data_IF_874676085177
#
_entry.id   IF_874676085177
#
_cell.length_a   1.000
_cell.length_b   1.000
_cell.length_c   1.000
_cell.angle_alpha   90.00
_cell.angle_beta   90.00
_cell.angle_gamma   90.00
#
_symmetry.space_group_name_H-M   'P 1'
#
loop_
_entity.id
_entity.type
_entity.pdbx_description
1 polymer ?
#
# COMPACT_ATOMS: atom_id res chain seq x y z
N UNK A 1 56.63 24.64 20.31
CA UNK A 1 55.67 25.54 19.32
C UNK A 1 54.89 26.07 20.28
N UNK A 2 54.52 27.83 20.07
CA UNK A 2 53.66 28.67 20.92
C UNK A 2 52.29 27.89 20.27
N UNK A 3 51.18 27.74 21.28
CA UNK A 3 49.78 27.61 21.07
C UNK A 3 49.41 28.49 20.62
N UNK A 4 49.94 29.49 20.64
CA UNK A 4 48.92 30.94 20.41
C UNK A 4 49.62 31.65 18.98
N UNK A 5 50.48 30.50 18.04
CA UNK A 5 51.18 31.15 16.87
C UNK A 5 49.93 30.81 15.84
N UNK A 6 49.61 31.75 14.56
CA UNK A 6 48.83 31.12 13.74
C UNK A 6 48.84 30.33 12.99
N UNK A 7 49.93 29.54 12.54
CA UNK A 7 50.13 28.33 12.12
C UNK A 7 49.67 27.26 12.52
N UNK A 8 49.48 27.02 13.80
CA UNK A 8 49.52 26.30 14.87
C UNK A 8 47.83 26.32 14.52
N UNK A 9 46.98 27.04 14.85
CA UNK A 9 45.88 27.23 15.27
C UNK A 9 45.31 26.91 13.74
N UNK A 10 45.98 27.08 12.73
CA UNK A 10 45.32 26.72 11.66
C UNK A 10 45.73 25.21 11.57
N UNK A 11 46.74 24.68 11.55
CA UNK A 11 46.58 22.94 11.28
C UNK A 11 45.83 22.49 12.40
N UNK A 12 44.89 23.33 13.73
CA UNK A 12 44.82 22.27 14.68
C UNK A 12 42.79 22.48 13.75
N UNK A 13 42.56 23.42 13.28
CA UNK A 13 41.76 23.65 12.55
C UNK A 13 41.20 23.26 11.10
N UNK A 14 42.22 22.92 10.67
CA UNK A 14 42.49 22.15 9.40
C UNK A 14 42.19 20.61 9.69
N UNK A 15 42.69 19.90 10.85
CA UNK A 15 42.84 18.73 11.31
C UNK A 15 41.00 18.24 11.77
N UNK A 16 40.51 19.56 12.42
CA UNK A 16 39.00 19.05 13.01
C UNK A 16 38.38 19.18 11.83
N UNK A 17 37.99 20.14 10.83
CA UNK A 17 37.47 19.94 9.63
C UNK A 17 37.45 18.74 8.96
N UNK A 18 38.97 17.99 8.84
CA UNK A 18 39.20 16.54 8.11
C UNK A 18 38.34 15.93 8.78
N UNK A 19 38.46 16.00 10.67
CA UNK A 19 37.72 14.63 11.07
C UNK A 19 36.49 14.94 11.15
N UNK A 20 35.34 16.24 11.21
CA UNK A 20 34.18 16.51 10.73
C UNK A 20 33.69 15.85 9.44
N UNK A 21 34.15 16.10 8.24
CA UNK A 21 34.11 15.46 7.15
C UNK A 21 34.51 14.08 6.99
N UNK A 22 35.35 13.19 8.00
CA UNK A 22 35.07 11.96 7.68
C UNK A 22 34.00 11.44 9.06
N UNK A 23 33.97 11.56 9.87
CA UNK A 23 32.70 11.85 10.35
C UNK A 23 31.41 11.61 9.70
N UNK A 24 31.25 13.03 8.89
CA UNK A 24 30.37 13.00 8.02
C UNK A 24 29.94 12.16 7.02
N UNK A 25 30.91 11.42 6.75
CA UNK A 25 31.44 10.46 5.55
C UNK A 25 31.07 9.34 6.45
N UNK A 26 31.39 8.82 7.09
CA UNK A 26 30.86 7.68 7.96
C UNK A 26 29.59 7.19 8.18
N UNK A 27 28.95 8.53 8.68
CA UNK A 27 27.14 9.08 9.06
C UNK A 27 26.65 8.24 7.62
N UNK A 28 27.63 9.32 6.47
CA UNK A 28 26.55 8.54 5.32
C UNK A 28 26.58 7.28 4.72
N UNK A 29 27.95 6.65 4.93
CA UNK A 29 28.14 5.32 4.37
C UNK A 29 26.91 4.07 5.78
N UNK A 30 27.21 4.23 6.74
CA UNK A 30 25.91 4.21 7.41
C UNK A 30 24.37 4.17 7.44
N UNK A 31 23.90 5.12 6.94
CA UNK A 31 22.96 5.72 6.55
C UNK A 31 22.63 4.89 4.98
N UNK A 32 23.16 4.84 3.92
CA UNK A 32 22.96 4.25 2.81
C UNK A 32 23.32 2.73 3.09
N UNK A 33 24.03 2.11 3.90
CA UNK A 33 23.94 0.59 4.21
C UNK A 33 22.93 0.58 5.36
N UNK A 34 22.16 1.31 5.91
CA UNK A 34 21.04 1.29 6.72
C UNK A 34 19.63 0.71 5.83
N UNK A 35 19.96 2.13 4.53
CA UNK A 35 18.90 2.12 3.67
C UNK A 35 18.26 0.74 2.66
N UNK A 36 19.48 0.54 2.16
CA UNK A 36 20.33 -0.95 1.49
C UNK A 36 19.65 -2.25 2.14
N UNK A 37 19.70 -2.12 3.27
CA UNK A 37 19.48 -3.21 4.57
C UNK A 37 18.09 -3.45 4.61
N UNK A 38 17.14 -2.08 4.62
CA UNK A 38 15.69 -1.65 4.50
C UNK A 38 14.93 -2.74 3.06
N UNK A 39 15.42 -2.05 2.16
CA UNK A 39 15.47 -2.02 0.93
C UNK A 39 15.35 -3.81 0.60
N UNK A 40 16.35 -4.65 1.12
CA UNK A 40 16.67 -6.34 1.17
C UNK A 40 15.57 -6.64 1.90
N UNK A 41 15.00 -6.13 2.93
CA UNK A 41 14.31 -6.40 4.23
C UNK A 41 12.73 -6.62 3.37
N UNK A 42 12.73 -5.55 2.78
CA UNK A 42 11.34 -5.28 2.07
C UNK A 42 10.87 -6.08 1.17
N UNK A 43 12.20 -6.34 0.01
CA UNK A 43 12.26 -7.15 -1.00
C UNK A 43 11.93 -8.86 -0.44
N UNK A 44 12.51 -9.26 0.61
CA UNK A 44 12.58 -10.26 1.22
C UNK A 44 11.19 -10.87 1.80
N UNK A 45 10.48 -9.97 2.21
CA UNK A 45 8.85 -9.69 2.60
C UNK A 45 8.15 -9.92 1.61
N UNK A 46 8.73 -9.32 0.45
CA UNK A 46 7.52 -9.35 -0.58
C UNK A 46 7.62 -10.58 -1.30
N UNK A 47 9.05 -11.23 -1.24
CA UNK A 47 8.65 -12.69 -2.15
C UNK A 47 8.19 -13.72 -1.10
N UNK A 48 8.21 -13.58 0.18
CA UNK A 48 7.60 -14.59 0.84
C UNK A 48 6.04 -14.58 0.32
N UNK A 49 5.83 -12.98 0.53
CA UNK A 49 4.15 -12.66 0.46
C UNK A 49 3.78 -13.26 -0.94
N UNK A 50 4.49 -13.01 -1.91
CA UNK A 50 4.09 -13.56 -3.47
C UNK A 50 4.60 -15.37 -3.78
N UNK A 51 5.29 -16.22 -2.80
CA UNK A 51 5.52 -17.03 -1.98
C UNK A 51 3.94 -18.42 -1.80
N UNK A 52 3.09 -17.18 -0.69
CA UNK A 52 2.26 -17.64 -0.14
C UNK A 52 0.96 -17.76 -1.51
N UNK A 53 0.86 -16.47 -1.81
CA UNK A 53 -0.20 -16.19 -3.20
C UNK A 53 -0.09 -16.88 -4.42
N UNK A 54 1.12 -17.73 -4.95
CA UNK A 54 1.20 -18.72 -5.64
C UNK A 54 0.92 -20.39 -5.06
N UNK A 55 1.20 -20.49 -3.74
CA UNK A 55 0.74 -21.74 -3.20
C UNK A 55 -0.32 -21.82 -3.25
N UNK A 56 -0.97 -20.54 -2.40
CA UNK A 56 -2.63 -20.60 -2.38
C UNK A 56 -3.23 -20.78 -4.41
N UNK A 57 -2.89 -20.00 -4.79
CA UNK A 57 -3.04 -20.29 -6.56
C UNK A 57 -3.23 -21.89 -7.17
N UNK A 58 -1.42 -22.15 -7.01
CA UNK A 58 -1.51 -23.52 -7.32
C UNK A 58 -2.74 -24.62 -6.56
N UNK A 59 -3.07 -24.52 -5.32
CA UNK A 59 -4.17 -25.29 -4.57
C UNK A 59 -5.34 -25.32 -5.25
N UNK A 60 -5.76 -23.87 -5.72
CA UNK A 60 -7.11 -23.47 -6.08
C UNK A 60 -7.16 -24.02 -7.39
N UNK A 61 -6.06 -24.45 -8.35
CA UNK A 61 -6.04 -24.91 -9.87
C UNK A 61 -6.14 -26.44 -9.45
N UNK A 62 -5.32 -26.85 -8.53
CA UNK A 62 -5.37 -28.68 -8.66
C UNK A 62 -7.20 -28.98 -7.97
N UNK A 63 -7.57 -27.83 -7.10
CA UNK A 63 -8.83 -28.09 -6.75
C UNK A 63 -9.89 -28.01 -7.56
N UNK A 64 -9.92 -27.08 -8.68
CA UNK A 64 -10.80 -26.72 -9.95
C UNK A 64 -10.53 -27.60 -10.82
N UNK A 65 -9.35 -28.45 -11.19
CA UNK A 65 -9.33 -29.40 -12.45
C UNK A 65 -9.58 -30.76 -11.70
N UNK A 66 -9.69 -30.93 -10.26
CA UNK A 66 -10.32 -32.06 -9.23
C UNK A 66 -11.80 -31.86 -9.98
N UNK A 67 -12.57 -30.97 -9.64
CA UNK A 67 -14.07 -30.34 -9.85
C UNK A 67 -14.10 -30.82 -11.28
N UNK A 68 -13.52 -30.45 -12.38
CA UNK A 68 -14.00 -30.83 -13.38
C UNK A 68 -13.78 -32.09 -13.98
N UNK A 69 -12.70 -32.81 -13.46
CA UNK A 69 -12.21 -34.86 -13.61
C UNK A 69 -13.76 -34.84 -13.01
N UNK A 70 -14.24 -34.88 -11.97
CA UNK A 70 -15.13 -35.26 -11.37
C UNK A 70 -16.68 -35.13 -12.41
N UNK A 71 -16.79 -34.04 -12.48
CA UNK A 71 -17.77 -33.76 -13.64
C UNK A 71 -17.29 -34.35 -14.88
N UNK A 72 -16.49 -34.49 -15.78
CA UNK A 72 -16.07 -35.57 -16.92
C UNK A 72 -16.83 -36.85 -16.77
N UNK A 73 -16.35 -37.56 -15.00
CA UNK A 73 -16.56 -39.20 -14.96
C UNK A 73 -18.15 -39.06 -14.69
N UNK A 74 -18.28 -38.09 -13.87
CA UNK A 74 -20.02 -37.80 -14.00
C UNK A 74 -20.96 -37.69 -14.99
N UNK A 75 -20.11 -37.50 -15.88
CA UNK A 75 -21.13 -37.02 -17.49
C UNK A 75 -21.07 -38.41 -18.30
N UNK A 76 -20.19 -38.96 -17.66
CA UNK A 76 -20.37 -40.73 -18.52
C UNK A 76 -19.65 -42.26 -17.93
N UNK A 77 -20.81 -41.80 -16.83
CA UNK A 77 -20.57 -42.84 -15.43
C UNK A 77 -20.52 -43.88 -15.83
N UNK A 78 -19.67 -45.04 -15.46
CA UNK A 78 -19.32 -46.70 -15.65
C UNK A 78 -18.92 -47.39 -14.32
N UNK A 79 -20.08 -48.32 -13.88
CA UNK A 79 -19.61 -49.22 -12.70
C UNK A 79 -18.28 -49.34 -12.25
N UNK A 80 -17.50 -49.51 -13.28
CA UNK A 80 -16.46 -49.75 -13.15
C UNK A 80 -15.19 -48.23 -12.71
N UNK A 81 -15.71 -47.12 -12.63
CA UNK A 81 -15.40 -46.37 -12.00
C UNK A 81 -15.86 -45.52 -11.27
N UNK A 82 -16.58 -46.41 -9.83
CA UNK A 82 -16.90 -45.91 -8.70
C UNK A 82 -15.68 -45.68 -7.66
N UNK A 83 -14.60 -46.44 -7.83
CA UNK A 83 -13.25 -46.50 -7.01
C UNK A 83 -12.96 -44.91 -7.50
N UNK A 84 -12.61 -45.07 -8.24
CA UNK A 84 -12.09 -43.37 -9.07
C UNK A 84 -13.17 -42.22 -8.52
N UNK A 85 -14.17 -42.30 -8.67
CA UNK A 85 -15.12 -41.06 -8.57
C UNK A 85 -14.92 -40.80 -6.73
N UNK A 86 -15.08 -42.17 -6.48
CA UNK A 86 -14.84 -41.99 -4.88
C UNK A 86 -13.53 -41.28 -4.19
N UNK A 87 -12.58 -41.67 -4.79
CA UNK A 87 -11.24 -41.15 -4.56
C UNK A 87 -11.07 -39.66 -5.39
N UNK A 88 -11.74 -39.08 -5.80
CA UNK A 88 -11.55 -38.22 -6.28
C UNK A 88 -12.61 -36.95 -5.34
N UNK A 89 -13.84 -37.47 -5.38
CA UNK A 89 -14.57 -36.57 -3.49
C UNK A 89 -13.73 -36.53 -2.78
N UNK A 90 -13.42 -37.79 -2.24
CA UNK A 90 -12.25 -37.25 -1.08
C UNK A 90 -11.17 -36.40 -1.21
N UNK A 91 -10.20 -36.53 -2.58
CA UNK A 91 -9.88 -35.49 -2.66
C UNK A 91 -10.35 -34.27 -2.41
N UNK A 92 -11.29 -33.76 -3.29
CA UNK A 92 -11.99 -32.80 -3.27
C UNK A 92 -12.23 -31.99 -1.53
N UNK A 93 -13.21 -33.25 -0.87
CA UNK A 93 -13.39 -33.04 0.36
C UNK A 93 -12.21 -32.71 1.24
N UNK A 94 -11.05 -32.91 1.06
CA UNK A 94 -9.29 -33.04 1.55
C UNK A 94 -9.04 -31.43 1.02
N UNK A 95 -9.39 -31.24 -0.17
CA UNK A 95 -9.14 -29.79 -0.95
C UNK A 95 -9.87 -28.38 -0.32
N UNK A 96 -10.97 -28.62 -0.14
CA UNK A 96 -11.75 -27.61 0.77
C UNK A 96 -11.05 -27.79 2.25
N UNK A 97 -10.44 -28.99 3.32
CA UNK A 97 -10.10 -28.43 4.58
C UNK A 97 -8.87 -28.13 4.46
N UNK A 98 -8.13 -28.54 3.16
CA UNK A 98 -6.40 -27.43 2.66
C UNK A 98 -6.65 -25.88 2.55
N UNK A 99 -7.96 -25.58 1.91
CA UNK A 99 -8.56 -24.24 1.72
C UNK A 99 -8.21 -23.59 3.10
N UNK A 100 -9.19 -23.82 3.68
CA UNK A 100 -9.97 -23.37 4.84
C UNK A 100 -8.67 -23.10 5.95
N UNK A 101 -7.89 -24.01 6.03
CA UNK A 101 -6.69 -23.91 6.53
C UNK A 101 -5.22 -22.87 6.43
N UNK A 102 -5.47 -22.81 5.09
CA UNK A 102 -4.61 -21.95 4.23
C UNK A 102 -5.54 -20.65 4.65
N UNK A 103 -6.71 -20.30 4.78
CA UNK A 103 -7.00 -18.85 4.88
C UNK A 103 -6.47 -18.21 5.90
N UNK A 104 -5.76 -18.65 6.79
CA UNK A 104 -5.10 -17.93 8.30
C UNK A 104 -4.08 -16.61 7.94
N UNK A 105 -3.44 -17.43 6.55
CA UNK A 105 -2.77 -17.30 6.25
C UNK A 105 -2.60 -15.63 5.12
N UNK A 106 -3.47 -15.42 5.44
CA UNK A 106 -4.08 -13.78 4.10
C UNK A 106 -5.07 -13.19 5.36
N UNK A 107 -5.46 -13.40 6.56
CA UNK A 107 -5.96 -12.75 7.46
C UNK A 107 -5.54 -10.60 7.54
N UNK A 108 -4.47 -10.63 7.20
CA UNK A 108 -3.99 -9.60 6.89
C UNK A 108 -4.46 -8.60 5.65
N UNK A 109 -5.13 -9.52 4.30
CA UNK A 109 -5.23 -9.17 3.02
C UNK A 109 -7.18 -8.55 3.50
N UNK A 110 -7.49 -7.85 3.29
CA UNK A 110 -9.06 -7.59 3.07
C UNK A 110 -9.32 -7.21 1.30
N UNK A 111 -10.30 -8.04 1.18
CA UNK A 111 -11.01 -7.73 -0.14
C UNK A 111 -12.42 -6.95 0.10
N UNK A 112 -12.76 -5.84 -0.42
CA UNK A 112 -13.47 -5.21 -0.83
C UNK A 112 -14.72 -5.48 -0.91
N UNK A 113 -16.56 -5.76 -0.32
CA UNK A 113 -17.60 -5.97 -0.85
C UNK A 113 -17.72 -5.69 -2.08
N UNK A 114 -17.51 -4.55 -2.48
CA UNK A 114 -17.82 -3.75 -3.67
C UNK A 114 -17.46 -4.01 -4.57
N UNK A 115 -16.04 -5.07 -4.58
CA UNK A 115 -15.68 -5.75 -5.80
C UNK A 115 -16.57 -7.03 -6.02
N UNK A 116 -17.38 -7.84 -5.12
CA UNK A 116 -18.23 -8.73 -5.73
C UNK A 116 -19.10 -8.95 -7.27
N UNK A 117 -19.44 -7.83 -7.20
CA UNK A 117 -20.50 -7.78 -8.32
C UNK A 117 -19.67 -7.55 -9.39
N UNK A 118 -18.83 -7.05 -9.11
CA UNK A 118 -17.43 -7.35 -10.76
C UNK A 118 -17.34 -8.69 -10.73
N UNK A 119 -17.18 -9.60 -9.99
CA UNK A 119 -16.86 -11.06 -10.21
C UNK A 119 -18.15 -11.92 -10.31
N UNK A 120 -18.70 -11.42 -9.48
CA UNK A 120 -20.39 -12.49 -10.21
C UNK A 120 -20.80 -12.10 -11.72
N UNK A 121 -20.59 -11.04 -12.03
CA UNK A 121 -20.98 -10.33 -13.55
C UNK A 121 -19.99 -11.42 -14.32
N UNK A 122 -18.77 -11.64 -14.04
CA UNK A 122 -17.55 -11.87 -14.53
C UNK A 122 -17.08 -10.94 -15.42
N UNK A 123 -16.83 -9.80 -14.83
CA UNK A 123 -16.14 -8.31 -15.15
C UNK A 123 -14.95 -8.53 -14.19
N UNK A 124 -13.44 -7.61 -15.37
CA UNK A 124 -12.21 -7.57 -14.71
C UNK A 124 -12.29 -6.68 -13.16
N UNK A 125 -11.91 -7.35 -12.33
CA UNK A 125 -11.65 -6.93 -10.87
C UNK A 125 -11.22 -5.72 -10.83
N UNK A 126 -9.90 -5.65 -12.22
CA UNK A 126 -8.78 -4.18 -12.52
C UNK A 126 -10.14 -3.14 -12.49
N UNK A 127 -11.08 -3.44 -13.13
CA UNK A 127 -12.10 -2.17 -13.27
C UNK A 127 -12.61 -1.52 -12.26
N UNK A 128 -13.15 -2.65 -11.18
CA UNK A 128 -13.03 -2.11 -10.02
C UNK A 128 -11.93 -1.28 -9.33
N UNK A 129 -10.80 -1.13 -9.23
CA UNK A 129 -9.57 -0.27 -9.13
C UNK A 129 -9.50 0.81 -9.61
N UNK A 130 -9.83 0.67 -11.25
CA UNK A 130 -10.03 2.07 -12.24
C UNK A 130 -11.07 2.76 -11.08
N UNK A 131 -12.26 2.25 -11.30
CA UNK A 131 -13.62 3.09 -10.88
C UNK A 131 -12.85 3.90 -10.05
N UNK A 132 -12.55 3.04 -8.89
CA UNK A 132 -11.94 3.96 -7.06
C UNK A 132 -11.45 4.82 -7.48
N UNK A 133 -9.98 4.74 -8.58
CA UNK A 133 -9.00 5.71 -8.54
C UNK A 133 -9.71 7.06 -9.58
N UNK A 134 -10.43 6.93 -10.37
CA UNK A 134 -11.06 8.14 -11.28
C UNK A 134 -11.99 8.72 -10.06
N UNK A 135 -13.28 7.59 -9.43
CA UNK A 135 -13.83 8.46 -8.41
C UNK A 135 -13.25 9.29 -7.14
N UNK A 136 -12.22 9.21 -7.06
CA UNK A 136 -11.27 9.03 -5.94
C UNK A 136 -11.02 11.02 -6.42
N UNK A 137 -10.30 10.74 -7.91
CA UNK A 137 -9.49 11.95 -8.15
C UNK A 137 -10.68 13.00 -8.60
N UNK A 138 -12.18 12.62 -8.62
CA UNK A 138 -13.18 13.36 -9.44
C UNK A 138 -13.41 13.96 -8.03
N UNK A 139 -14.05 13.24 -7.04
CA UNK A 139 -13.91 14.08 -5.71
C UNK A 139 -12.83 15.17 -4.91
N UNK A 140 -11.77 14.54 -5.19
CA UNK A 140 -10.45 14.98 -5.00
C UNK A 140 -11.02 16.63 -5.86
N UNK A 141 -10.88 16.79 -6.90
CA UNK A 141 -10.81 17.90 -7.96
C UNK A 141 -12.05 18.52 -7.41
N UNK A 142 -13.36 18.35 -7.03
CA UNK A 142 -14.39 18.96 -6.12
C UNK A 142 -14.10 19.59 -5.45
N UNK A 143 -13.77 19.07 -4.57
CA UNK A 143 -13.16 19.38 -2.59
C UNK A 143 -12.53 20.52 -3.09
N UNK A 144 -11.47 20.53 -4.04
CA UNK A 144 -10.57 21.57 -4.79
C UNK A 144 -11.24 22.45 -5.07
N UNK A 145 -12.12 22.72 -5.65
CA UNK A 145 -12.81 23.16 -5.83
C UNK A 145 -13.70 24.63 -4.88
N UNK A 146 -14.58 23.52 -4.10
CA UNK A 146 -14.96 23.86 -3.34
C UNK A 146 -14.35 24.81 -2.30
N UNK A 147 -12.71 24.47 -2.26
CA UNK A 147 -12.25 25.28 -0.90
C UNK A 147 -11.54 26.47 -1.98
N UNK A 148 -11.59 26.24 -3.21
CA UNK A 148 -10.94 27.65 -3.56
C UNK A 148 -12.75 28.62 -3.76
N UNK A 149 -13.76 27.88 -3.83
CA UNK A 149 -14.65 28.99 -3.88
C UNK A 149 -14.94 29.49 -2.65
N UNK A 150 -14.63 28.90 -1.22
CA UNK A 150 -14.68 29.28 -0.13
C UNK A 150 -13.78 30.21 0.40
N UNK A 151 -12.56 30.16 0.04
CA UNK A 151 -11.37 31.15 0.19
C UNK A 151 -11.59 32.47 -0.76
N UNK A 152 -12.25 32.34 -1.99
CA UNK A 152 -12.62 33.36 -2.91
C UNK A 152 -13.93 34.08 -2.13
N UNK A 153 -14.68 33.60 -1.99
CA UNK A 153 -15.99 34.04 -0.94
C UNK A 153 -15.53 34.47 0.48
N UNK A 154 -14.35 33.87 1.05
CA UNK A 154 -14.29 34.74 2.54
C UNK A 154 -13.51 36.17 2.17
N UNK A 155 -12.64 36.15 1.62
CA UNK A 155 -12.03 37.00 0.57
C UNK A 155 -12.87 38.26 0.28
N UNK A 156 -13.76 38.18 -0.24
CA UNK A 156 -15.28 39.15 -0.98
C UNK A 156 -15.77 39.65 0.68
N UNK A 157 -16.25 38.51 1.79
CA UNK A 157 -17.35 38.80 2.84
C UNK A 157 -16.05 39.98 3.71
N UNK A 158 -14.51 39.61 3.53
CA UNK A 158 -13.91 40.45 4.60
C UNK A 158 -13.41 42.06 3.84
N UNK A 159 -13.87 41.82 2.61
CA UNK A 159 -13.46 43.42 2.50
C UNK A 159 -15.29 43.72 2.21
N UNK A 160 -16.35 43.77 1.90
CA UNK A 160 -17.83 44.20 2.58
C UNK A 160 -17.53 44.72 3.87
N UNK A 161 -17.45 43.69 5.07
CA UNK A 161 -17.02 43.88 6.23
C UNK A 161 -16.06 44.98 6.45
N UNK A 162 -14.70 45.16 5.74
CA UNK A 162 -13.93 45.80 6.12
C UNK A 162 -14.28 47.49 6.14
N UNK A 163 -15.57 47.77 4.99
CA UNK A 163 -15.96 48.89 4.32
C UNK A 163 -17.08 49.49 5.68
N UNK A 164 -17.61 48.12 5.71
CA UNK A 164 -19.38 48.29 6.79
C UNK A 164 -18.63 48.58 7.79
N UNK A 165 -17.83 47.65 8.76
CA UNK A 165 -17.51 47.42 9.91
C UNK A 165 -16.28 47.39 10.29
N UNK A 166 -15.24 48.49 9.69
CA UNK A 166 -13.52 47.89 10.44
C UNK A 166 -13.00 47.85 11.38
N UNK A 167 -14.28 48.23 12.56
CA UNK A 167 -13.28 47.73 13.90
C UNK A 167 -13.45 46.18 14.56
N UNK A 168 -14.55 45.79 14.16
CA UNK A 168 -15.05 44.14 14.18
C UNK A 168 -14.02 43.28 13.00
N UNK A 169 -13.55 43.64 12.33
CA UNK A 169 -12.61 42.94 11.08
C UNK A 169 -11.47 43.03 11.49
N UNK A 170 -11.02 44.20 11.94
CA UNK A 170 -9.93 44.29 13.05
C UNK A 170 -9.45 42.89 14.40
N UNK A 171 -10.64 43.26 14.96
CA UNK A 171 -10.89 42.66 16.37
C UNK A 171 -10.47 40.89 15.57
N UNK A 172 -11.42 40.71 14.72
CA UNK A 172 -11.97 39.21 14.10
C UNK A 172 -10.30 39.01 14.02
N UNK A 173 -9.75 39.58 12.69
CA UNK A 173 -7.87 39.81 12.28
C UNK A 173 -6.83 38.93 13.18
N UNK A 174 -7.30 40.02 14.67
CA UNK A 174 -6.28 39.86 15.71
C UNK A 174 -6.62 38.31 16.26
N UNK A 175 -7.75 38.12 16.22
CA UNK A 175 -8.39 36.91 17.01
C UNK A 175 -7.73 35.36 15.84
N UNK A 176 -7.51 35.41 14.79
CA UNK A 176 -6.89 34.54 13.26
C UNK A 176 -5.73 34.64 12.98
N UNK A 177 -5.13 35.69 13.43
CA UNK A 177 -3.62 35.65 12.92
C UNK A 177 -2.92 34.90 14.20
#
# INVERSE_FOLDING_TARGET
>A
MDPSSPLFQNSMQQQQNQQRIMELNERNERDKTARQKEKEREEERRKLEDEKILQLEKKLEEFQENARFIGDLASNFQAKNQDALNGRIYSLVRGLQDLDRMKGSFSDKQVPMDLLPYLDEGKNPLLYSKHCMEKTLEKNKAVNGKIEIYKKFRAHLMKEFSEEMPDLVMEYRNERG
#
